data_IF_030509679909
#
_entry.id   IF_030509679909
#
_cell.length_a   1.000
_cell.length_b   1.000
_cell.length_c   1.000
_cell.angle_alpha   90.00
_cell.angle_beta   90.00
_cell.angle_gamma   90.00
#
_symmetry.space_group_name_H-M   'P 1'
#
loop_
_entity.id
_entity.type
_entity.pdbx_description
1 polymer ?
#
# COMPACT_ATOMS: atom_id res chain seq x y z
N UNK A 1 6.51 9.37 2.38
CA UNK A 1 5.65 8.90 1.42
C UNK A 1 4.70 7.49 1.48
N UNK A 2 4.47 6.93 0.59
CA UNK A 2 3.42 5.98 0.56
C UNK A 2 3.95 4.60 -0.55
N UNK A 3 3.64 3.85 -0.50
CA UNK A 3 3.15 2.78 -1.89
C UNK A 3 1.97 2.26 -1.69
N UNK A 4 1.46 2.87 -2.43
CA UNK A 4 0.04 2.80 -3.08
C UNK A 4 -0.31 1.42 -3.96
N UNK A 5 -0.54 -0.23 -3.71
CA UNK A 5 -0.92 -0.98 -4.53
C UNK A 5 -2.20 -1.36 -5.46
N UNK A 6 -2.08 -0.44 -6.60
CA UNK A 6 -3.51 -0.01 -7.29
C UNK A 6 -4.16 -1.40 -7.84
N UNK A 7 -5.39 -1.49 -7.13
CA UNK A 7 -6.47 -2.15 -7.40
C UNK A 7 -6.56 -3.31 -6.81
N UNK A 8 -5.21 -3.77 -5.92
CA UNK A 8 -5.46 -4.80 -4.34
C UNK A 8 -6.54 -4.65 -3.81
N UNK A 9 -7.24 -5.24 -3.16
CA UNK A 9 -8.30 -5.15 -2.18
C UNK A 9 -7.57 -5.46 -0.77
N UNK A 10 -7.10 -4.98 -0.34
CA UNK A 10 -6.17 -5.28 0.83
C UNK A 10 -6.41 -4.09 2.36
N UNK A 11 -5.55 -4.42 3.19
CA UNK A 11 -5.93 -3.37 4.08
C UNK A 11 -5.70 -1.89 4.03
N UNK A 12 -6.48 -0.83 5.36
CA UNK A 12 -6.07 0.48 4.76
C UNK A 12 -4.94 0.61 5.24
N UNK A 13 -4.57 -0.21 6.61
CA UNK A 13 -3.27 -0.38 6.96
C UNK A 13 -1.50 -0.04 5.82
N UNK A 14 -1.72 -1.66 4.72
CA UNK A 14 -1.39 -1.84 3.78
C UNK A 14 -1.14 -1.13 2.56
N UNK A 15 -2.69 -0.26 1.97
CA UNK A 15 -2.92 -0.08 0.90
C UNK A 15 -2.25 0.78 0.26
N UNK A 16 -1.64 2.22 1.20
CA UNK A 16 -0.98 3.04 0.62
C UNK A 16 -1.40 4.39 0.94
N UNK A 17 -2.74 4.31 0.58
CA UNK A 17 -3.56 5.91 0.95
C UNK A 17 -3.62 6.27 2.20
N UNK A 18 -2.56 7.56 2.47
CA UNK A 18 -2.98 8.33 3.34
C UNK A 18 -4.21 8.95 3.71
N UNK A 19 -4.62 9.69 3.34
CA UNK A 19 -5.98 10.49 3.55
C UNK A 19 -7.13 9.32 3.64
N UNK A 20 -6.93 7.75 3.76
CA UNK A 20 -7.77 6.75 4.21
C UNK A 20 -7.34 6.07 5.75
N UNK A 21 -5.68 6.68 6.14
CA UNK A 21 -5.67 5.98 6.94
C UNK A 21 -4.27 5.14 6.57
N UNK A 22 -3.61 4.75 5.82
CA UNK A 22 -1.99 3.97 5.78
C UNK A 22 -0.89 5.15 6.20
N UNK A 23 -0.63 4.83 7.14
CA UNK A 23 0.33 5.55 8.01
C UNK A 23 1.60 5.31 6.86
N UNK A 24 2.29 7.12 7.15
CA UNK A 24 2.87 7.13 5.71
C UNK A 24 4.39 6.72 6.17
N UNK A 25 5.47 6.85 5.38
CA UNK A 25 6.72 6.15 5.95
C UNK A 25 7.48 7.64 5.69
N UNK A 26 7.83 7.77 7.19
CA UNK A 26 8.86 9.39 7.32
C UNK A 26 10.41 9.09 6.66
N UNK A 27 10.85 10.48 6.29
CA UNK A 27 12.08 10.33 5.75
C UNK A 27 13.41 9.07 6.53
N UNK A 28 13.67 8.73 5.24
CA UNK A 28 15.39 7.58 6.15
C UNK A 28 14.75 6.57 6.73
N UNK A 29 13.19 6.16 6.73
CA UNK A 29 12.89 4.86 7.47
C UNK A 29 12.04 4.20 6.85
N UNK A 30 12.15 2.80 7.11
CA UNK A 30 11.57 1.49 5.95
C UNK A 30 10.35 1.38 6.64
N UNK A 31 9.56 0.59 5.65
CA UNK A 31 7.98 -0.16 5.94
C UNK A 31 8.11 -1.43 5.76
N UNK A 32 7.52 -2.29 5.78
CA UNK A 32 6.87 -3.33 5.13
C UNK A 32 5.96 -3.83 4.97
N UNK A 33 5.63 -4.33 3.86
CA UNK A 33 3.63 -4.93 3.40
C UNK A 33 3.52 -6.59 3.43
N UNK A 34 2.73 -6.42 3.81
CA UNK A 34 2.56 -8.30 3.90
C UNK A 34 1.01 -8.24 4.09
N UNK A 35 0.70 -8.37 2.42
CA UNK A 35 -0.76 -9.29 2.16
C UNK A 35 -1.20 -10.24 1.23
N UNK A 36 -2.36 -10.78 1.12
CA UNK A 36 -2.27 -11.89 0.47
C UNK A 36 -2.75 -11.32 -1.13
N UNK A 37 -2.61 -11.25 -2.02
CA UNK A 37 -3.07 -10.01 -3.16
C UNK A 37 -4.48 -11.03 -3.78
N UNK A 38 -4.80 -10.00 -4.18
CA UNK A 38 -6.25 -10.55 -4.48
C UNK A 38 -6.81 -9.15 -5.08
N UNK A 39 -7.59 -8.94 -6.24
CA UNK A 39 -7.98 -10.17 -7.02
C UNK A 39 -7.21 -10.59 -8.01
N UNK A 40 -7.19 -11.82 -8.53
CA UNK A 40 -6.03 -12.36 -9.53
C UNK A 40 -6.15 -11.32 -11.16
N UNK A 41 -5.02 -10.90 -11.49
CA UNK A 41 -5.30 -10.46 -12.72
C UNK A 41 -3.52 -9.11 -12.83
N UNK A 42 -3.61 -8.03 -13.76
CA UNK A 42 -2.51 -7.33 -13.78
C UNK A 42 -2.57 -6.46 -12.77
N UNK A 43 -1.77 -5.91 -12.00
CA UNK A 43 -1.96 -4.08 -11.17
C UNK A 43 -0.92 -4.30 -10.97
N UNK A 44 -0.40 -2.85 -10.15
CA UNK A 44 1.00 -1.88 -10.31
C UNK A 44 1.03 -1.23 -8.89
N UNK A 45 2.14 -0.78 -8.76
CA UNK A 45 2.53 -0.12 -7.40
C UNK A 45 2.87 1.49 -7.65
N UNK A 46 2.52 2.36 -7.15
CA UNK A 46 2.98 3.79 -6.96
C UNK A 46 3.25 4.37 -6.04
N UNK A 47 3.80 5.57 -5.97
CA UNK A 47 4.38 6.34 -4.52
C UNK A 47 2.58 7.54 -4.79
#
# INVERSE_FOLDING_TARGET
TTVHWHGQMISVEADGAIEEGTPAVPSHQHRRYSFTPKPSGTFWYHS
#
